data_IF_812076591077
#
_entry.id   IF_812076591077
#
_cell.length_a   1.000
_cell.length_b   1.000
_cell.length_c   1.000
_cell.angle_alpha   90.00
_cell.angle_beta   90.00
_cell.angle_gamma   90.00
#
_symmetry.space_group_name_H-M   'P 1'
#
loop_
_entity.id
_entity.type
_entity.pdbx_description
1 polymer ?
#
# COMPACT_ATOMS: atom_id res chain seq x y z
N UNK A 1 -1.51 -31.44 -11.14
CA UNK A 1 -1.74 -31.05 -10.07
C UNK A 1 -2.63 -30.12 -10.30
N UNK A 2 -3.82 -30.14 -9.12
CA UNK A 2 -4.71 -29.28 -8.61
C UNK A 2 -4.09 -28.80 -7.29
N UNK A 3 -4.31 -27.56 -7.36
CA UNK A 3 -3.53 -26.52 -6.22
C UNK A 3 -3.73 -26.91 -5.08
N UNK A 4 -4.61 -27.96 -4.54
CA UNK A 4 -4.24 -28.73 -3.17
C UNK A 4 -3.40 -29.80 -3.33
N UNK A 5 -3.08 -30.76 -4.44
CA UNK A 5 -2.26 -31.36 -4.78
C UNK A 5 -0.87 -30.95 -5.04
N UNK A 6 -1.25 -30.06 -5.55
CA UNK A 6 0.35 -29.30 -5.26
C UNK A 6 1.02 -29.11 -4.16
N UNK A 7 0.34 -28.15 -3.09
CA UNK A 7 0.28 -27.68 -1.97
C UNK A 7 0.87 -29.13 -0.60
N UNK A 8 0.17 -30.08 -1.44
CA UNK A 8 0.45 -31.52 -0.22
C UNK A 8 1.97 -31.99 -0.95
N UNK A 9 2.29 -31.82 -1.81
CA UNK A 9 3.65 -32.43 -2.84
C UNK A 9 4.96 -31.52 -2.38
N UNK A 10 4.78 -30.36 -1.68
CA UNK A 10 5.45 -28.99 -1.20
C UNK A 10 5.44 -29.03 -0.17
N UNK A 11 5.01 -29.62 0.73
CA UNK A 11 4.64 -29.95 2.39
C UNK A 11 5.31 -30.65 2.82
N UNK A 12 5.24 -32.07 2.30
CA UNK A 12 6.27 -33.16 2.09
C UNK A 12 7.60 -33.46 1.28
N UNK A 13 7.51 -32.17 0.37
CA UNK A 13 8.58 -32.05 0.21
C UNK A 13 10.10 -32.47 0.47
N UNK A 14 10.25 -32.09 1.75
CA UNK A 14 11.38 -32.66 2.56
C UNK A 14 11.58 -34.50 2.89
N UNK A 15 10.18 -35.22 3.11
CA UNK A 15 10.34 -36.60 2.77
C UNK A 15 10.50 -36.66 1.52
N UNK A 16 9.71 -36.26 0.81
CA UNK A 16 10.04 -36.95 -0.88
C UNK A 16 11.94 -36.84 -1.37
N UNK A 17 12.30 -35.57 -1.28
CA UNK A 17 13.68 -35.68 -1.44
C UNK A 17 15.03 -36.17 -0.76
N UNK A 18 13.99 -36.80 0.51
CA UNK A 18 14.93 -37.59 1.76
C UNK A 18 14.58 -38.62 0.86
N UNK A 19 13.32 -38.98 0.60
CA UNK A 19 13.26 -41.31 0.71
C UNK A 19 13.07 -41.33 -0.60
N UNK A 20 12.51 -40.53 -1.78
CA UNK A 20 12.50 -40.90 -3.27
C UNK A 20 13.66 -41.04 -4.22
N UNK A 21 13.96 -41.63 -5.03
CA UNK A 21 14.70 -41.82 -5.83
C UNK A 21 14.16 -42.10 -7.14
N UNK A 22 14.13 -40.92 -8.04
CA UNK A 22 13.59 -40.26 -9.57
C UNK A 22 13.31 -41.90 -10.25
N UNK A 23 15.00 -42.96 -10.34
CA UNK A 23 15.02 -43.77 -11.26
C UNK A 23 14.22 -44.95 -11.19
N UNK A 24 13.41 -44.91 -9.59
CA UNK A 24 12.59 -46.24 -9.78
C UNK A 24 11.42 -46.60 -10.28
N UNK A 25 11.20 -45.08 -10.26
CA UNK A 25 9.38 -44.30 -11.16
C UNK A 25 9.20 -43.98 -12.33
N UNK A 26 10.50 -43.87 -12.76
CA UNK A 26 10.63 -43.31 -13.74
C UNK A 26 9.60 -43.39 -14.87
N UNK A 27 9.87 -44.70 -15.26
CA UNK A 27 9.93 -45.90 -16.31
C UNK A 27 8.69 -46.31 -16.60
N UNK A 28 7.83 -46.12 -15.41
CA UNK A 28 6.08 -46.12 -15.19
C UNK A 28 5.92 -44.87 -15.96
N UNK A 29 5.89 -43.57 -15.03
CA UNK A 29 5.37 -42.19 -15.64
C UNK A 29 6.00 -41.82 -16.85
N UNK A 30 7.04 -42.51 -18.03
CA UNK A 30 7.65 -42.68 -19.70
C UNK A 30 5.98 -43.30 -19.49
N UNK A 31 6.06 -44.58 -19.17
CA UNK A 31 4.65 -45.19 -19.94
C UNK A 31 3.37 -44.48 -19.72
N UNK A 32 3.56 -43.65 -19.05
CA UNK A 32 2.02 -42.80 -18.61
C UNK A 32 1.69 -41.90 -19.62
N UNK A 33 3.12 -41.28 -20.47
CA UNK A 33 3.36 -39.76 -20.57
C UNK A 33 3.58 -38.74 -20.08
N UNK A 34 3.45 -38.89 -18.83
CA UNK A 34 4.37 -37.54 -17.78
C UNK A 34 5.74 -37.62 -17.56
N UNK A 35 6.44 -38.32 -18.45
CA UNK A 35 7.70 -37.59 -18.39
C UNK A 35 8.36 -38.22 -20.19
N UNK A 36 9.29 -37.38 -20.41
CA UNK A 36 9.65 -37.60 -22.23
C UNK A 36 11.17 -38.67 -21.94
N UNK A 37 11.35 -39.22 -23.11
CA UNK A 37 12.69 -39.98 -23.44
C UNK A 37 13.92 -38.86 -22.65
N UNK A 38 13.77 -37.88 -22.57
CA UNK A 38 15.09 -36.27 -22.55
C UNK A 38 15.02 -36.50 -21.15
N UNK A 39 13.81 -36.71 -20.76
CA UNK A 39 13.46 -36.04 -19.55
C UNK A 39 14.75 -37.19 -18.40
N UNK A 40 13.80 -38.34 -19.10
CA UNK A 40 14.43 -39.77 -18.21
C UNK A 40 16.16 -40.11 -18.39
N UNK A 41 16.59 -39.74 -19.44
CA UNK A 41 17.80 -39.40 -19.97
C UNK A 41 18.40 -38.54 -19.17
N UNK A 42 17.91 -37.41 -18.90
CA UNK A 42 18.73 -36.22 -18.14
C UNK A 42 18.53 -36.73 -16.41
N UNK A 43 17.49 -37.69 -15.76
CA UNK A 43 17.54 -38.32 -14.75
C UNK A 43 18.66 -39.49 -14.67
N UNK A 44 18.93 -40.43 -15.91
CA UNK A 44 20.01 -41.28 -15.60
C UNK A 44 20.93 -41.09 -15.84
N UNK A 45 21.34 -40.27 -16.75
CA UNK A 45 22.62 -39.69 -17.15
C UNK A 45 23.58 -38.42 -16.53
N UNK A 46 22.73 -38.48 -15.75
CA UNK A 46 23.37 -36.75 -14.98
C UNK A 46 23.98 -37.51 -13.69
N UNK A 47 25.50 -38.08 -14.43
CA UNK A 47 26.34 -38.54 -12.66
C UNK A 47 26.59 -37.22 -12.05
N UNK A 48 25.35 -36.68 -10.86
CA UNK A 48 25.25 -35.53 -10.10
C UNK A 48 25.35 -35.96 -8.59
N UNK A 49 26.82 -35.77 -8.54
CA UNK A 49 27.58 -35.92 -6.90
C UNK A 49 26.22 -35.64 -5.92
N UNK A 50 24.80 -34.96 -5.99
CA UNK A 50 23.66 -35.04 -4.76
C UNK A 50 22.15 -35.50 -5.35
N UNK A 51 22.15 -36.24 -5.20
CA UNK A 51 20.60 -36.82 -4.75
C UNK A 51 19.70 -36.24 -4.85
N UNK A 52 19.58 -35.47 -3.76
CA UNK A 52 18.80 -34.22 -3.53
C UNK A 52 18.35 -33.47 -4.78
N UNK A 53 19.56 -32.59 -5.25
CA UNK A 53 19.01 -31.90 -6.08
C UNK A 53 18.43 -32.78 -7.50
N UNK A 54 18.97 -33.84 -7.74
CA UNK A 54 18.11 -34.48 -8.91
C UNK A 54 16.66 -34.86 -8.68
N UNK A 55 16.26 -35.40 -7.40
CA UNK A 55 14.83 -35.39 -7.05
C UNK A 55 13.99 -34.14 -6.43
N UNK A 56 14.78 -32.52 -6.37
CA UNK A 56 14.34 -31.82 -6.04
C UNK A 56 13.56 -31.42 -7.63
N UNK A 57 14.76 -31.43 -8.93
CA UNK A 57 14.02 -30.90 -10.06
C UNK A 57 13.18 -31.65 -10.50
N UNK A 58 13.17 -32.99 -10.17
CA UNK A 58 11.83 -34.27 -10.75
C UNK A 58 10.68 -33.64 -10.37
N UNK A 59 10.71 -33.46 -9.04
CA UNK A 59 9.49 -32.92 -8.40
C UNK A 59 9.13 -31.74 -8.94
N UNK A 60 10.09 -30.56 -9.34
CA UNK A 60 9.40 -29.46 -10.63
C UNK A 60 8.78 -30.01 -11.41
N UNK A 61 8.96 -31.16 -12.26
CA UNK A 61 8.36 -31.35 -13.57
C UNK A 61 7.55 -32.41 -13.08
N UNK A 62 7.14 -33.08 -12.20
CA UNK A 62 5.90 -33.76 -11.55
C UNK A 62 5.02 -32.77 -10.92
N UNK A 63 4.99 -31.78 -10.36
CA UNK A 63 3.82 -30.61 -9.87
C UNK A 63 3.37 -30.28 -11.28
N UNK A 64 4.43 -29.66 -12.21
CA UNK A 64 4.01 -29.25 -13.19
C UNK A 64 3.44 -29.91 -14.32
N UNK A 65 3.82 -31.53 -14.32
CA UNK A 65 3.37 -32.48 -16.18
C UNK A 65 2.66 -33.62 -15.19
N UNK A 66 2.90 -33.81 -14.63
CA UNK A 66 1.66 -35.65 -13.84
C UNK A 66 0.53 -34.66 -13.10
N UNK A 67 -0.47 -35.79 -13.65
CA UNK A 67 -1.41 -35.79 -12.49
C UNK A 67 -1.66 -36.47 -11.64
N UNK A 68 -1.90 -36.10 -10.31
CA UNK A 68 -1.83 -36.30 -9.02
C UNK A 68 -1.83 -37.93 -8.41
N UNK A 69 -3.02 -38.73 -9.28
CA UNK A 69 -3.20 -39.82 -8.82
C UNK A 69 -2.26 -40.88 -9.57
N UNK A 70 -1.67 -40.49 -10.92
CA UNK A 70 -0.54 -41.01 -11.93
C UNK A 70 0.62 -41.06 -10.79
N UNK A 71 0.66 -39.74 -10.32
CA UNK A 71 2.72 -39.70 -9.42
C UNK A 71 2.11 -40.49 -8.05
N UNK A 72 0.50 -41.28 -7.47
CA UNK A 72 0.30 -41.82 -6.80
C UNK A 72 0.60 -43.41 -6.72
N UNK A 73 -0.06 -43.42 -7.77
CA UNK A 73 0.21 -44.73 -8.60
C UNK A 73 1.76 -45.15 -9.05
N UNK A 74 2.48 -44.67 -9.28
CA UNK A 74 4.08 -43.82 -9.36
C UNK A 74 4.58 -45.00 -8.46
N UNK A 75 4.14 -44.10 -7.24
CA UNK A 75 4.74 -44.32 -6.17
C UNK A 75 5.01 -45.88 -5.79
N UNK A 76 3.14 -46.53 -5.74
CA UNK A 76 2.94 -47.66 -5.75
C UNK A 76 3.33 -49.09 -6.53
N UNK A 77 4.11 -48.90 -7.49
CA UNK A 77 4.35 -49.11 -8.37
C UNK A 77 5.60 -50.13 -7.99
N UNK A 78 5.19 -51.54 -8.06
CA UNK A 78 6.26 -52.21 -7.72
C UNK A 78 6.78 -52.41 -6.14
N UNK A 79 5.63 -51.52 -5.83
CA UNK A 79 6.02 -51.71 -3.97
C UNK A 79 6.62 -50.69 -3.58
N UNK A 80 7.48 -50.24 -4.75
CA UNK A 80 8.41 -49.13 -4.16
C UNK A 80 8.70 -48.06 -3.43
N UNK A 81 7.83 -47.50 -3.15
CA UNK A 81 7.11 -46.11 -2.56
C UNK A 81 5.81 -46.13 -1.64
N UNK A 82 5.19 -47.53 -1.40
CA UNK A 82 4.03 -47.04 -0.87
C UNK A 82 3.49 -45.87 0.39
N UNK A 83 4.83 -46.08 1.37
CA UNK A 83 4.28 -44.90 2.63
C UNK A 83 4.72 -43.60 1.95
N UNK A 84 5.06 -43.22 1.13
CA UNK A 84 5.24 -42.15 0.92
C UNK A 84 3.89 -41.60 -0.36
N UNK A 85 3.21 -42.88 -0.86
CA UNK A 85 2.11 -42.68 -1.43
C UNK A 85 1.04 -42.41 -0.31
N UNK A 86 1.03 -42.73 0.42
CA UNK A 86 0.06 -43.06 1.75
C UNK A 86 0.13 -41.70 2.55
N UNK A 87 1.13 -41.05 2.74
CA UNK A 87 1.75 -40.15 3.74
C UNK A 87 0.92 -38.89 2.20
N UNK A 88 1.01 -38.67 1.15
CA UNK A 88 0.84 -37.79 0.32
C UNK A 88 -0.91 -37.62 0.38
N UNK A 89 -1.61 -39.63 0.30
CA UNK A 89 -2.97 -38.91 0.65
C UNK A 89 -3.52 -38.84 1.28
N UNK A 90 -3.57 -39.51 2.58
CA UNK A 90 -3.38 -39.10 3.95
C UNK A 90 -3.54 -37.07 4.14
N UNK A 91 -2.53 -36.67 3.76
CA UNK A 91 -2.61 -35.37 3.75
C UNK A 91 -2.86 -34.52 2.95
N UNK A 92 -3.33 -35.27 1.27
CA UNK A 92 -4.45 -34.28 0.96
C UNK A 92 -6.08 -34.52 1.67
N UNK A 93 -6.06 -35.95 2.16
CA UNK A 93 -7.41 -36.31 2.85
C UNK A 93 -7.66 -35.20 3.76
N UNK A 94 -6.79 -34.92 5.22
CA UNK A 94 -6.58 -33.84 5.89
C UNK A 94 -7.21 -32.10 5.62
N UNK A 95 -6.24 -31.65 4.62
CA UNK A 95 -6.54 -30.89 3.57
C UNK A 95 -7.97 -30.51 3.27
N UNK A 96 -8.82 -31.64 2.29
CA UNK A 96 -10.01 -31.57 2.10
C UNK A 96 -10.82 -31.46 3.50
N UNK A 97 -10.65 -32.23 4.63
CA UNK A 97 -11.15 -32.23 5.29
C UNK A 97 -11.36 -30.73 6.19
N UNK A 98 -10.20 -30.52 6.49
CA UNK A 98 -9.96 -28.73 6.76
C UNK A 98 -10.88 -27.45 6.43
N UNK A 99 -10.61 -27.68 4.46
CA UNK A 99 -11.58 -26.73 3.67
C UNK A 99 -13.05 -27.03 4.01
N UNK A 100 -13.20 -28.54 4.31
CA UNK A 100 -14.65 -28.79 4.04
C UNK A 100 -15.40 -28.06 5.43
N UNK A 101 -14.79 -28.07 6.45
CA UNK A 101 -15.16 -27.32 8.30
C UNK A 101 -14.89 -25.83 7.95
N UNK A 102 -13.74 -25.20 7.17
CA UNK A 102 -13.88 -24.10 6.37
C UNK A 102 -14.77 -23.04 6.20
N UNK A 103 -15.74 -23.79 5.64
CA UNK A 103 -17.28 -23.66 4.73
C UNK A 103 -18.40 -23.20 6.18
N UNK A 104 -18.43 -23.68 7.05
CA UNK A 104 -19.38 -23.06 8.03
C UNK A 104 -18.76 -22.02 9.40
N UNK A 105 -17.05 -21.99 9.30
CA UNK A 105 -16.69 -20.63 10.11
C UNK A 105 -16.19 -19.58 9.21
N UNK A 106 -16.78 -19.53 8.76
CA UNK A 106 -16.26 -18.16 7.57
C UNK A 106 -16.44 -16.84 8.27
N UNK A 107 -16.90 -16.47 9.17
CA UNK A 107 -17.07 -15.17 10.44
C UNK A 107 -15.58 -15.03 11.12
N UNK A 108 -14.86 -16.22 11.27
CA UNK A 108 -13.86 -15.92 12.03
C UNK A 108 -12.74 -16.56 11.97
N UNK A 109 -11.46 -16.36 11.59
CA UNK A 109 -10.02 -17.18 11.66
C UNK A 109 -9.53 -17.13 10.03
N UNK A 110 -8.90 -16.42 9.14
CA UNK A 110 -7.94 -16.96 8.18
C UNK A 110 -7.04 -18.19 8.84
N UNK A 111 -7.06 -19.14 7.96
CA UNK A 111 -5.87 -20.10 8.24
C UNK A 111 -4.51 -19.74 7.68
N UNK A 112 -3.61 -18.76 8.42
CA UNK A 112 -2.45 -18.54 8.00
C UNK A 112 -1.57 -19.28 7.32
N UNK A 113 -1.60 -18.86 5.95
CA UNK A 113 -0.28 -19.39 5.10
C UNK A 113 0.81 -18.64 6.31
N UNK A 114 1.20 -19.04 6.61
CA UNK A 114 2.65 -18.06 7.63
C UNK A 114 2.90 -17.29 6.74
N UNK A 115 3.17 -16.02 6.70
CA UNK A 115 3.39 -14.95 6.38
C UNK A 115 5.11 -14.63 6.31
N UNK A 116 5.30 -14.35 5.12
CA UNK A 116 6.72 -14.49 5.47
C UNK A 116 7.42 -12.94 5.81
N UNK A 117 8.10 -13.44 6.89
CA UNK A 117 8.59 -12.08 7.69
C UNK A 117 10.38 -11.55 7.09
N UNK A 118 10.37 -10.29 6.91
CA UNK A 118 11.52 -9.44 6.35
C UNK A 118 11.82 -8.74 7.38
N UNK A 119 11.64 -9.16 8.72
CA UNK A 119 12.19 -8.24 10.08
C UNK A 119 13.55 -8.53 9.94
N UNK A 120 14.53 -7.87 9.67
CA UNK A 120 15.85 -7.78 10.04
C UNK A 120 16.84 -6.70 10.14
N UNK A 121 17.96 -6.41 10.55
CA UNK A 121 18.78 -5.58 11.17
C UNK A 121 18.91 -4.48 10.19
N UNK A 122 19.07 -5.03 9.03
CA UNK A 122 19.17 -4.73 7.74
C UNK A 122 18.23 -3.73 7.20
N UNK A 123 17.13 -4.29 7.28
CA UNK A 123 15.92 -3.58 6.63
C UNK A 123 15.17 -2.53 7.74
N UNK A 124 15.51 -2.71 8.86
CA UNK A 124 15.23 -1.53 10.46
C UNK A 124 15.95 -0.37 9.52
N UNK A 125 17.33 -0.73 9.36
CA UNK A 125 18.33 0.75 8.82
C UNK A 125 17.62 1.45 7.25
N UNK A 126 17.21 0.30 6.43
CA UNK A 126 17.02 0.89 5.09
C UNK A 126 15.53 1.29 5.59
N UNK A 127 14.49 1.26 6.38
CA UNK A 127 13.45 1.80 7.04
C UNK A 127 13.52 3.02 7.76
N UNK A 128 15.03 3.46 8.31
CA UNK A 128 15.02 4.61 8.77
C UNK A 128 15.48 5.51 7.75
N UNK A 129 16.54 5.13 6.99
CA UNK A 129 16.56 5.64 5.64
C UNK A 129 15.35 6.26 4.75
N UNK A 130 14.32 5.37 4.63
CA UNK A 130 13.53 5.52 3.99
C UNK A 130 12.46 7.24 4.52
N UNK A 131 12.41 6.89 6.24
CA UNK A 131 11.75 7.74 6.83
C UNK A 131 12.19 8.95 7.01
N UNK A 132 13.56 9.00 6.89
CA UNK A 132 14.39 10.31 6.80
C UNK A 132 14.11 10.83 5.82
N UNK A 133 14.68 10.37 4.67
CA UNK A 133 14.04 10.60 3.21
C UNK A 133 12.15 11.43 2.77
N UNK A 134 11.43 10.92 3.27
CA UNK A 134 10.15 10.89 3.31
C UNK A 134 10.22 12.19 4.27
N UNK A 135 10.56 12.15 5.39
CA UNK A 135 9.87 13.69 6.29
C UNK A 135 11.05 15.13 5.73
N UNK A 136 12.49 14.58 5.31
CA UNK A 136 12.77 15.80 4.37
C UNK A 136 11.75 16.02 3.06
N UNK A 137 11.28 15.37 2.23
CA UNK A 137 10.16 15.49 1.17
C UNK A 137 9.00 16.39 2.07
N UNK A 138 8.47 15.81 2.91
CA UNK A 138 7.33 16.47 3.53
C UNK A 138 7.32 17.75 4.60
N UNK A 139 8.86 18.09 4.84
CA UNK A 139 9.37 19.27 5.57
C UNK A 139 9.86 20.40 4.46
N UNK A 140 9.90 19.89 3.38
CA UNK A 140 10.34 21.26 2.05
C UNK A 140 11.89 21.02 2.12
N UNK A 141 12.51 20.37 2.92
CA UNK A 141 14.07 20.24 2.80
C UNK A 141 14.65 19.50 1.69
N UNK A 142 14.66 19.77 0.53
CA UNK A 142 14.69 19.34 -0.85
C UNK A 142 15.82 19.45 -0.93
N UNK A 143 17.00 20.16 -0.47
CA UNK A 143 18.36 20.49 -0.53
C UNK A 143 19.03 19.43 0.12
N UNK A 144 18.65 19.07 1.21
CA UNK A 144 19.39 18.22 1.97
C UNK A 144 18.68 16.30 1.85
N UNK A 145 17.35 16.62 1.01
CA UNK A 145 17.08 15.08 0.30
C UNK A 145 18.17 14.84 -0.99
N UNK A 146 18.45 15.78 -1.57
CA UNK A 146 19.21 15.53 -2.99
C UNK A 146 20.81 15.37 -2.62
N UNK A 147 20.92 16.13 -1.69
CA UNK A 147 22.61 15.70 -1.18
C UNK A 147 22.15 14.11 -0.96
N UNK A 148 21.57 13.96 -0.03
CA UNK A 148 21.36 12.58 0.42
C UNK A 148 21.57 11.24 -0.83
N UNK A 149 20.44 11.94 -1.55
CA UNK A 149 20.70 10.79 -3.09
C UNK A 149 21.30 11.25 -3.60
N UNK A 150 22.11 11.85 -4.21
CA UNK A 150 23.48 12.13 -4.65
C UNK A 150 24.52 11.13 -4.22
N UNK A 151 24.84 11.24 -2.80
CA UNK A 151 25.51 10.63 -1.86
C UNK A 151 25.43 9.52 -2.49
N UNK A 152 24.19 8.90 -1.94
CA UNK A 152 23.80 7.13 -2.36
C UNK A 152 23.88 6.91 -3.70
N UNK A 153 23.65 7.56 -4.79
CA UNK A 153 24.06 7.63 -6.51
C UNK A 153 25.25 7.39 -6.31
N UNK A 154 26.36 8.37 -6.11
CA UNK A 154 27.68 8.43 -6.34
C UNK A 154 28.31 7.39 -5.80
N UNK A 155 27.86 6.74 -4.43
CA UNK A 155 28.10 5.06 -4.37
C UNK A 155 27.95 3.98 -4.36
N UNK A 156 26.96 3.86 -5.45
CA UNK A 156 26.69 2.66 -6.19
C UNK A 156 26.58 2.94 -7.41
N UNK A 157 27.45 4.09 -8.29
CA UNK A 157 27.84 3.96 -8.84
C UNK A 157 29.57 3.47 -9.43
N UNK A 158 30.15 4.37 -8.03
CA UNK A 158 31.24 3.95 -7.89
C UNK A 158 31.55 2.10 -7.86
N UNK A 159 30.64 1.33 -6.91
CA UNK A 159 30.17 0.30 -7.35
C UNK A 159 30.09 -0.75 -8.03
N UNK A 160 29.42 -0.35 -9.29
CA UNK A 160 29.36 -0.71 -10.77
C UNK A 160 30.60 -1.01 -11.32
N UNK A 161 31.34 -0.06 -11.00
CA UNK A 161 32.98 -0.14 -11.78
C UNK A 161 33.91 -0.58 -11.27
N UNK A 162 33.15 -1.56 -9.96
CA UNK A 162 34.40 -2.61 -9.29
C UNK A 162 33.61 -3.66 -8.52
N UNK A 163 33.21 -4.67 -9.55
CA UNK A 163 32.73 -6.12 -9.45
C UNK A 163 33.00 -6.89 -8.51
N UNK A 164 34.45 -6.19 -8.11
CA UNK A 164 35.57 -7.49 -7.01
C UNK A 164 35.49 -7.39 -5.85
N UNK A 165 34.32 -7.12 -5.24
CA UNK A 165 33.38 -6.86 -3.91
C UNK A 165 32.36 -7.78 -3.54
N UNK A 166 32.40 -7.94 -2.02
CA UNK A 166 31.67 -8.50 -1.66
C UNK A 166 30.38 -8.70 -1.57
N UNK A 167 29.76 -9.71 -2.46
CA UNK A 167 28.73 -9.89 -2.89
C UNK A 167 27.21 -9.46 -1.69
N UNK A 168 27.33 -9.48 -0.32
CA UNK A 168 26.62 -8.82 0.48
C UNK A 168 26.75 -7.19 0.53
N UNK A 169 27.81 -6.78 0.65
CA UNK A 169 27.59 -4.84 0.51
C UNK A 169 27.14 -4.30 -1.02
N UNK A 170 27.48 -5.23 -2.18
CA UNK A 170 26.96 -5.02 -3.32
C UNK A 170 24.99 -4.84 -2.94
N UNK A 171 24.69 -5.96 -2.34
CA UNK A 171 22.88 -5.58 -2.43
C UNK A 171 22.52 -4.98 -1.47
N UNK A 172 23.43 -4.58 -0.06
CA UNK A 172 23.47 -3.53 0.87
C UNK A 172 23.16 -1.68 0.02
N UNK A 173 24.20 -1.47 -1.07
CA UNK A 173 23.81 -0.44 -1.72
C UNK A 173 22.76 -0.88 -2.74
N UNK A 174 22.92 -1.57 -3.17
CA UNK A 174 21.10 -1.64 -3.96
C UNK A 174 19.75 -1.15 -3.96
N UNK A 175 20.21 -2.04 -2.20
CA UNK A 175 18.75 -1.63 -1.44
C UNK A 175 18.77 -0.23 -1.21
N UNK A 176 20.26 0.50 -0.92
CA UNK A 176 19.92 1.91 -0.52
C UNK A 176 19.65 2.65 -1.35
N UNK A 177 20.36 2.61 -2.75
CA UNK A 177 19.72 3.14 -4.38
C UNK A 177 18.31 3.23 -4.52
N UNK A 178 17.67 1.80 -4.10
CA UNK A 178 16.50 1.62 -4.54
C UNK A 178 15.16 2.29 -3.55
N UNK A 179 15.94 2.70 -1.80
CA UNK A 179 15.23 3.68 -1.11
C UNK A 179 15.12 4.85 -1.93
N UNK A 180 16.27 5.18 -2.38
CA UNK A 180 16.79 6.54 -2.65
C UNK A 180 15.32 6.76 -3.97
N UNK A 181 15.69 6.18 -4.85
CA UNK A 181 14.40 6.30 -5.70
C UNK A 181 13.37 6.29 -5.57
N UNK A 182 12.83 5.19 -4.72
CA UNK A 182 11.80 5.14 -3.74
C UNK A 182 11.31 6.69 -4.15
N UNK A 183 11.82 7.32 -2.42
CA UNK A 183 11.95 7.95 -2.16
C UNK A 183 11.83 9.49 -2.89
N UNK A 184 12.12 9.52 -4.65
CA UNK A 184 12.68 10.67 -5.26
C UNK A 184 10.99 10.46 -6.05
N UNK A 185 10.59 9.51 -6.58
CA UNK A 185 9.13 8.96 -6.54
C UNK A 185 8.46 9.66 -5.42
N UNK A 186 8.53 9.36 -4.41
CA UNK A 186 7.58 10.49 -3.68
C UNK A 186 7.65 12.04 -3.47
N UNK A 187 8.62 12.55 -3.22
CA UNK A 187 9.05 13.67 -3.65
C UNK A 187 8.63 14.17 -5.08
N UNK A 188 8.42 13.76 -5.96
CA UNK A 188 7.66 14.53 -6.99
C UNK A 188 6.18 14.20 -7.34
N UNK A 189 5.91 13.17 -6.86
CA UNK A 189 4.69 13.30 -5.88
C UNK A 189 4.14 13.86 -5.62
N UNK A 190 4.54 14.08 -4.57
CA UNK A 190 4.42 15.87 -3.54
C UNK A 190 4.38 16.91 -4.24
N UNK A 191 5.03 17.25 -5.40
CA UNK A 191 5.11 18.07 -6.09
C UNK A 191 4.07 18.19 -7.03
N UNK A 192 3.11 17.08 -7.84
CA UNK A 192 2.15 16.92 -8.51
C UNK A 192 3.16 16.67 -9.71
N UNK A 193 4.09 16.52 -10.15
CA UNK A 193 4.33 16.23 -11.35
C UNK A 193 3.84 15.31 -12.51
N UNK A 194 3.77 15.40 -13.58
CA UNK A 194 2.59 14.58 -14.15
C UNK A 194 3.56 14.07 -14.91
N UNK A 195 4.82 14.72 -15.20
CA UNK A 195 5.64 13.57 -16.19
C UNK A 195 6.39 12.54 -15.66
N UNK A 196 5.88 12.10 -14.31
CA UNK A 196 7.00 11.09 -12.95
C UNK A 196 7.05 10.23 -14.15
N UNK A 197 6.11 9.39 -14.43
CA UNK A 197 5.84 8.04 -15.07
C UNK A 197 6.44 7.83 -16.02
N UNK A 198 6.76 9.15 -17.41
CA UNK A 198 7.62 9.02 -18.60
C UNK A 198 9.30 8.85 -18.14
N UNK A 199 10.09 9.12 -16.45
CA UNK A 199 11.15 9.33 -16.03
C UNK A 199 12.05 8.26 -16.15
N UNK A 200 12.96 8.71 -16.43
CA UNK A 200 13.83 7.46 -16.24
C UNK A 200 14.46 6.70 -14.67
N UNK A 201 13.85 7.16 -13.79
CA UNK A 201 13.69 6.44 -12.34
C UNK A 201 12.79 5.16 -12.14
N UNK A 202 11.91 5.20 -13.12
CA UNK A 202 11.05 3.38 -12.82
C UNK A 202 12.06 2.70 -13.74
N UNK A 203 12.77 3.08 -14.80
CA UNK A 203 13.80 2.32 -15.63
C UNK A 203 15.15 1.62 -14.51
N UNK A 204 15.33 3.16 -13.67
CA UNK A 204 16.71 2.86 -12.79
C UNK A 204 16.26 1.95 -11.66
N UNK A 205 15.36 1.63 -11.08
CA UNK A 205 14.63 1.21 -10.10
C UNK A 205 14.16 -0.50 -10.87
N UNK A 206 13.82 -0.58 -11.55
CA UNK A 206 13.60 -1.74 -12.24
C UNK A 206 14.80 -2.78 -12.61
N UNK A 207 16.20 -1.70 -13.16
CA UNK A 207 17.48 -2.03 -13.57
C UNK A 207 18.09 -2.65 -11.96
N UNK A 208 17.80 -2.14 -10.92
CA UNK A 208 18.16 -2.25 -9.33
C UNK A 208 18.04 -3.51 -8.98
N UNK A 209 16.50 -3.71 -8.98
CA UNK A 209 15.60 -4.96 -8.67
C UNK A 209 16.50 -5.95 -7.86
N UNK A 210 16.92 -7.15 -9.62
CA UNK A 210 18.05 -8.64 -8.92
C UNK A 210 18.85 -7.92 -8.39
N UNK A 211 19.90 -6.72 -7.57
CA UNK A 211 20.57 -6.77 -6.91
C UNK A 211 20.33 -6.24 -5.40
N UNK A 212 19.12 -6.06 -4.98
CA UNK A 212 18.22 -5.94 -4.04
C UNK A 212 17.90 -7.26 -3.41
N UNK A 213 18.40 -7.01 -1.77
CA UNK A 213 18.17 -8.55 -0.57
C UNK A 213 16.88 -8.56 -0.60
N UNK A 214 15.86 -8.16 -1.17
CA UNK A 214 14.88 -8.73 -1.41
C UNK A 214 13.85 -8.59 -3.00
N UNK A 215 13.96 -8.95 -3.72
CA UNK A 215 13.89 -8.27 -5.02
C UNK A 215 11.89 -8.60 -5.19
N UNK A 216 11.41 -9.56 -4.44
CA UNK A 216 9.89 -9.31 -3.85
C UNK A 216 9.49 -7.97 -3.67
N UNK A 217 9.86 -7.56 -2.50
CA UNK A 217 9.68 -6.34 -1.65
C UNK A 217 9.88 -5.40 -2.34
N UNK A 218 11.07 -5.28 -3.54
CA UNK A 218 10.68 -3.70 -4.09
C UNK A 218 10.91 -4.05 -5.29
N UNK A 219 10.25 -4.93 -5.52
CA UNK A 219 9.08 -5.53 -6.77
C UNK A 219 7.74 -4.88 -6.93
N UNK A 220 7.10 -4.92 -5.60
CA UNK A 220 5.86 -4.41 -4.70
C UNK A 220 5.61 -3.46 -5.23
N UNK A 221 6.90 -2.67 -4.40
CA UNK A 221 7.32 -1.78 -4.22
C UNK A 221 7.07 -0.18 -5.30
N UNK A 222 7.76 -1.16 -6.60
CA UNK A 222 7.90 -0.37 -7.53
C UNK A 222 6.51 -0.39 -7.98
N UNK A 223 5.91 -1.58 -8.23
CA UNK A 223 4.43 -1.84 -8.80
C UNK A 223 3.42 -0.58 -8.18
N UNK A 224 3.70 -0.74 -7.01
CA UNK A 224 2.54 0.39 -6.27
C UNK A 224 3.01 2.25 -6.28
N UNK A 225 4.31 2.03 -6.46
CA UNK A 225 4.76 3.49 -6.90
C UNK A 225 4.39 3.71 -8.46
N UNK A 226 4.50 3.39 -9.12
CA UNK A 226 4.73 2.95 -11.00
C UNK A 226 3.11 3.29 -11.33
N UNK A 227 2.00 2.49 -10.02
CA UNK A 227 0.81 2.73 -10.51
C UNK A 227 0.44 4.02 -10.17
N UNK A 228 0.85 4.80 -8.76
CA UNK A 228 0.65 5.78 -8.59
C UNK A 228 1.00 6.93 -9.78
N UNK A 229 2.21 6.71 -10.19
CA UNK A 229 2.83 7.73 -11.24
C UNK A 229 1.65 7.61 -12.46
N UNK A 230 1.05 6.62 -13.11
CA UNK A 230 0.62 6.10 -14.12
C UNK A 230 -0.62 6.82 -14.06
N UNK A 231 -1.51 6.85 -12.74
CA UNK A 231 -2.63 7.40 -12.30
C UNK A 231 -2.62 8.92 -12.29
N UNK A 232 -2.03 9.48 -12.09
CA UNK A 232 -1.75 10.95 -13.19
C UNK A 232 -1.52 11.47 -14.09
N UNK A 233 -0.99 10.60 -14.86
CA UNK A 233 -0.86 10.99 -15.93
C UNK A 233 -1.70 10.55 -17.01
N UNK A 234 -2.45 9.25 -17.33
CA UNK A 234 -3.07 8.47 -17.89
C UNK A 234 -3.97 8.48 -17.69
N UNK A 235 -4.30 7.02 -17.22
CA UNK A 235 -5.98 6.61 -16.87
C UNK A 235 -5.52 5.65 -15.85
N UNK A 236 -6.83 5.88 -15.07
CA UNK A 236 -6.70 5.48 -13.30
C UNK A 236 -6.72 4.12 -13.35
N UNK A 237 -7.84 3.55 -14.04
CA UNK A 237 -7.85 1.69 -14.73
C UNK A 237 -6.58 1.23 -14.84
N UNK A 238 -5.45 1.78 -15.98
CA UNK A 238 -3.75 1.25 -16.37
C UNK A 238 -3.37 0.85 -14.48
N UNK A 239 -3.27 2.38 -13.82
CA UNK A 239 -2.44 2.14 -12.88
C UNK A 239 -3.23 1.25 -11.50
N UNK A 240 -4.82 0.67 -11.47
CA UNK A 240 -5.42 -0.04 -10.94
C UNK A 240 -4.70 -1.40 -11.13
N UNK A 241 -4.04 -1.53 -12.62
CA UNK A 241 -3.84 -3.14 -12.86
C UNK A 241 -2.28 -3.36 -12.08
N UNK A 242 -1.46 -1.99 -12.31
CA UNK A 242 -0.43 -2.75 -11.44
C UNK A 242 -0.05 -2.26 -10.52
N UNK A 243 -1.34 -1.84 -9.49
CA UNK A 243 -1.81 -1.88 -7.96
C UNK A 243 -1.89 -3.19 -7.59
N UNK A 244 -2.92 -3.81 -8.58
CA UNK A 244 -3.78 -4.94 -8.27
C UNK A 244 -2.67 -6.01 -7.83
N UNK A 245 -1.53 -6.05 -8.93
CA UNK A 245 -0.11 -6.90 -8.57
C UNK A 245 0.54 -6.79 -7.82
N UNK A 246 0.66 -5.88 -7.22
CA UNK A 246 1.11 -5.24 -5.87
C UNK A 246 0.78 -5.65 -4.26
N UNK A 247 -0.51 -5.77 -4.75
CA UNK A 247 -1.26 -6.17 -3.51
C UNK A 247 -1.01 -7.82 -3.01
N UNK A 248 -0.61 -8.33 -4.42
CA UNK A 248 -1.11 -10.06 -4.53
C UNK A 248 0.31 -10.31 -3.96
N UNK A 249 1.84 -9.61 -4.13
CA UNK A 249 2.69 -9.28 -3.12
C UNK A 249 2.67 -8.85 -1.63
N UNK A 250 2.19 -8.19 -1.47
CA UNK A 250 1.90 -7.54 -0.32
C UNK A 250 0.85 -8.96 0.51
N UNK A 251 0.05 -9.35 0.02
CA UNK A 251 -0.62 -10.63 1.07
C UNK A 251 0.31 -11.95 1.56
N UNK A 252 1.38 -12.17 0.66
CA UNK A 252 2.46 -12.78 1.22
C UNK A 252 3.18 -12.61 2.50
N UNK A 253 3.57 -10.76 2.78
CA UNK A 253 4.46 -10.57 3.40
C UNK A 253 4.02 -9.93 4.87
N UNK A 254 4.34 -10.24 6.20
CA UNK A 254 3.61 -9.59 6.97
C UNK A 254 3.97 -8.29 7.30
N UNK A 255 2.87 -7.49 7.86
CA UNK A 255 2.86 -6.44 8.30
C UNK A 255 4.32 -5.60 8.26
N UNK A 256 4.38 -4.38 7.33
CA UNK A 256 5.69 -3.75 7.45
C UNK A 256 5.67 -2.50 6.63
N UNK A 257 6.64 -1.40 6.96
CA UNK A 257 6.27 -0.56 5.92
C UNK A 257 6.02 -0.26 4.56
N UNK A 258 6.47 -1.71 3.61
CA UNK A 258 6.23 -1.39 2.23
C UNK A 258 4.80 -1.67 2.06
N UNK A 259 4.06 -2.94 2.85
CA UNK A 259 2.69 -3.02 2.57
C UNK A 259 1.83 -2.15 3.00
N UNK A 260 2.30 -0.98 3.83
CA UNK A 260 1.21 0.09 4.02
C UNK A 260 1.46 0.87 3.22
N UNK A 261 2.63 1.24 2.56
CA UNK A 261 2.09 1.73 0.73
C UNK A 261 1.79 1.47 0.18
N UNK A 262 1.30 0.43 -0.28
CA UNK A 262 0.58 0.01 -0.50
C UNK A 262 -0.89 0.01 -0.56
N UNK A 263 -0.99 -0.56 0.64
CA UNK A 263 -2.62 -0.26 1.15
C UNK A 263 -2.75 1.40 1.23
N UNK A 264 -2.06 2.63 1.32
CA UNK A 264 -2.14 4.09 1.37
C UNK A 264 -2.11 4.29 -0.01
N UNK A 265 -1.29 3.53 -0.97
CA UNK A 265 -1.41 4.03 -2.67
C UNK A 265 -2.92 3.46 -3.00
N UNK A 266 -3.06 2.46 -2.59
CA UNK A 266 -4.80 1.74 -3.24
C UNK A 266 -6.07 3.07 -2.13
N UNK A 267 -5.46 3.38 -1.25
CA UNK A 267 -6.62 4.46 -0.77
C UNK A 267 -6.85 5.85 -1.48
N UNK A 268 -5.05 6.03 -2.08
CA UNK A 268 -5.56 7.32 -2.53
C UNK A 268 -5.51 6.98 -3.80
N UNK A 269 -5.69 6.40 -4.52
CA UNK A 269 -6.45 5.84 -5.95
C UNK A 269 -7.84 5.85 -5.76
N UNK A 270 -8.26 5.22 -4.99
CA UNK A 270 -10.05 5.40 -4.63
C UNK A 270 -10.35 6.36 -4.53
N UNK A 271 -9.44 7.61 -2.86
CA UNK A 271 -9.90 9.26 -3.04
C UNK A 271 -9.92 10.04 -4.44
N UNK A 272 -8.95 9.20 -5.53
CA UNK A 272 -9.01 9.70 -6.69
C UNK A 272 -10.23 9.54 -7.38
N UNK A 273 -10.78 8.45 -7.18
CA UNK A 273 -11.68 8.55 -8.20
C UNK A 273 -12.89 8.86 -7.98
N UNK A 274 -13.54 8.69 -6.59
CA UNK A 274 -13.99 9.65 -5.43
C UNK A 274 -14.28 10.87 -5.84
N UNK A 275 -13.32 11.73 -6.29
CA UNK A 275 -13.10 12.78 -6.61
C UNK A 275 -13.16 12.96 -7.26
N UNK A 276 -13.59 12.77 -8.54
CA UNK A 276 -14.23 12.98 -10.28
C UNK A 276 -15.94 12.30 -9.87
N UNK A 277 -16.12 11.11 -9.67
CA UNK A 277 -17.63 10.66 -9.41
C UNK A 277 -17.66 10.45 -7.58
N UNK A 278 -18.42 11.28 -7.16
CA UNK A 278 -18.69 11.33 -5.27
C UNK A 278 -20.20 10.47 -5.16
N UNK A 279 -19.56 8.91 -5.17
CA UNK A 279 -20.64 8.10 -4.80
C UNK A 279 -20.90 7.78 -3.49
N UNK A 280 -21.96 7.26 -3.03
CA UNK A 280 -21.65 7.26 -1.39
C UNK A 280 -21.04 5.91 -0.86
N UNK A 281 -21.60 4.65 -2.02
CA UNK A 281 -20.75 3.12 -1.91
C UNK A 281 -19.69 3.32 -1.84
N UNK A 282 -18.85 4.28 -2.81
CA UNK A 282 -17.34 4.78 -3.08
C UNK A 282 -16.44 5.39 -1.68
N UNK A 283 -17.19 6.19 -0.89
CA UNK A 283 -16.61 6.37 0.36
C UNK A 283 -17.04 5.62 1.40
N UNK A 284 -18.02 4.39 1.60
CA UNK A 284 -17.71 3.26 2.64
C UNK A 284 -17.14 2.20 1.73
N UNK A 285 -16.53 2.24 0.75
CA UNK A 285 -15.45 0.89 0.23
C UNK A 285 -13.80 1.76 0.81
N UNK A 286 -13.90 3.27 -0.05
CA UNK A 286 -12.53 3.80 1.21
C UNK A 286 -12.51 3.79 3.00
N UNK A 287 -13.30 4.10 3.55
CA UNK A 287 -13.55 3.89 4.94
C UNK A 287 -13.31 2.68 5.43
N UNK A 288 -14.11 1.52 5.03
CA UNK A 288 -13.59 0.11 4.97
C UNK A 288 -12.28 -0.36 4.25
N UNK A 289 -11.81 0.13 3.73
CA UNK A 289 -10.58 -0.37 2.88
C UNK A 289 -9.04 0.68 4.12
N UNK A 290 -9.50 1.54 4.80
CA UNK A 290 -8.26 2.85 5.36
C UNK A 290 -8.65 1.98 7.21
N UNK A 291 -10.08 1.24 7.25
CA UNK A 291 -10.42 0.73 8.60
C UNK A 291 -9.27 -0.59 8.88
N UNK A 292 -9.32 -1.62 7.20
CA UNK A 292 -8.47 -2.71 7.14
C UNK A 292 -7.04 -2.35 7.56
N UNK A 293 -6.94 -1.01 6.41
CA UNK A 293 -5.31 -0.83 6.94
C UNK A 293 -5.34 -0.63 8.27
N UNK A 294 -5.49 0.31 8.73
CA UNK A 294 -5.13 0.89 10.37
C UNK A 294 -4.75 -0.64 11.34
N UNK A 295 -5.79 -1.97 11.19
CA UNK A 295 -6.14 -2.67 11.60
C UNK A 295 -4.80 -3.72 11.26
N UNK A 296 -4.21 -3.65 10.22
CA UNK A 296 -3.01 -4.12 9.91
C UNK A 296 -1.51 -3.75 10.21
N UNK A 297 -1.69 -1.97 10.81
CA UNK A 297 -1.11 -1.45 11.38
C UNK A 297 -0.48 -1.46 12.69
N UNK A 298 -1.53 -2.10 12.76
CA UNK A 298 -1.74 -2.30 14.81
C UNK A 298 -0.84 -3.31 14.99
N UNK A 299 -0.20 -3.63 14.17
CA UNK A 299 0.90 -5.00 14.66
C UNK A 299 2.10 -4.35 13.86
N UNK A 300 2.64 -3.39 13.88
CA UNK A 300 3.51 -3.35 12.98
C UNK A 300 4.42 -2.23 14.38
N UNK A 301 5.32 -2.59 14.72
CA UNK A 301 5.75 -1.39 16.20
C UNK A 301 6.32 -0.68 16.15
N UNK A 302 7.62 -0.23 14.70
CA UNK A 302 8.57 0.75 14.12
C UNK A 302 7.70 1.93 13.71
N UNK A 303 6.54 1.24 12.73
CA UNK A 303 5.80 2.28 11.52
C UNK A 303 4.75 2.25 11.83
N UNK A 304 4.09 1.74 12.66
CA UNK A 304 2.87 1.99 12.75
C UNK A 304 2.00 3.23 12.40
N UNK A 305 2.88 3.97 13.73
CA UNK A 305 2.10 5.02 14.10
C UNK A 305 2.02 6.56 13.07
N UNK A 306 3.20 6.12 12.10
CA UNK A 306 2.88 6.73 10.51
C UNK A 306 1.87 6.36 10.14
N UNK A 307 2.04 4.91 9.88
CA UNK A 307 0.72 5.26 8.79
C UNK A 307 -0.66 5.12 9.78
N UNK A 308 -1.04 5.29 10.80
CA UNK A 308 -2.00 5.48 11.84
C UNK A 308 -2.60 7.26 11.56
N UNK A 309 -1.31 7.93 11.55
CA UNK A 309 -1.88 8.89 11.26
C UNK A 309 -2.35 9.83 10.27
N UNK A 310 -1.28 9.03 8.79
CA UNK A 310 -1.95 9.21 7.51
C UNK A 310 -3.21 8.94 7.19
N UNK A 311 -3.38 7.62 7.77
CA UNK A 311 -4.88 7.16 7.39
C UNK A 311 -5.66 7.27 7.99
N UNK A 312 -6.01 8.14 9.45
CA UNK A 312 -7.20 8.58 9.99
C UNK A 312 -7.35 9.97 9.44
N UNK A 313 -6.30 10.88 9.10
CA UNK A 313 -6.47 11.89 8.48
C UNK A 313 -7.29 11.89 6.69
N UNK A 314 -6.94 10.38 6.19
CA UNK A 314 -7.76 10.19 4.76
C UNK A 314 -8.99 9.74 5.16
N UNK A 315 -9.71 9.36 6.48
CA UNK A 315 -11.50 8.96 6.70
C UNK A 315 -11.15 10.34 6.75
N UNK A 316 -11.18 11.44 7.63
CA UNK A 316 -11.48 12.53 8.04
C UNK A 316 -11.42 13.53 6.89
N UNK A 317 -10.91 13.48 5.99
CA UNK A 317 -10.60 13.89 4.30
C UNK A 317 -11.95 13.08 3.87
N UNK A 318 -12.26 11.85 3.61
CA UNK A 318 -13.24 11.15 3.11
C UNK A 318 -14.70 11.33 3.53
N UNK A 319 -14.63 11.84 4.66
CA UNK A 319 -15.81 12.47 5.65
C UNK A 319 -16.53 13.45 5.32
N UNK A 320 -15.20 14.37 5.30
CA UNK A 320 -15.61 15.96 5.48
C UNK A 320 -15.76 16.23 3.55
N UNK A 321 -15.14 15.68 2.61
CA UNK A 321 -15.76 15.68 1.33
C UNK A 321 -14.19 16.58 0.53
N UNK A 322 -13.35 16.37 1.05
CA UNK A 322 -11.82 16.43 1.09
C UNK A 322 -11.20 15.78 0.09
N UNK A 323 -10.53 16.73 -1.47
CA UNK A 323 -9.45 15.56 -2.08
C UNK A 323 -8.57 15.10 -1.59
N UNK A 324 -7.50 14.37 -2.43
CA UNK A 324 -5.76 14.42 -2.21
C UNK A 324 -5.17 15.20 -1.99
N UNK A 325 -5.06 16.60 -2.74
CA UNK A 325 -4.36 17.70 -2.48
C UNK A 325 -5.36 18.71 -1.41
N UNK A 326 -6.04 18.92 -0.59
CA UNK A 326 -6.93 19.54 -0.13
C UNK A 326 -7.85 20.18 -0.64
N UNK A 327 -8.27 20.32 -1.53
CA UNK A 327 -9.38 20.63 -2.37
C UNK A 327 -10.74 19.90 -2.44
N UNK A 328 -11.80 21.37 -1.90
CA UNK A 328 -13.06 20.36 -1.65
C UNK A 328 -14.13 19.46 -2.72
N UNK A 329 -14.43 18.62 -2.55
CA UNK A 329 -15.38 18.02 -3.92
C UNK A 329 -16.04 18.17 -3.84
N UNK A 330 -16.80 18.70 -5.16
CA UNK A 330 -18.18 18.90 -5.33
C UNK A 330 -19.26 18.00 -5.41
N UNK A 331 -20.25 18.48 -4.69
CA UNK A 331 -21.74 17.43 -4.83
C UNK A 331 -21.75 16.55 -3.83
N UNK A 332 -20.58 16.20 -3.03
CA UNK A 332 -20.43 15.49 -1.45
C UNK A 332 -21.27 15.90 -0.39
N UNK A 333 -22.86 15.00 -0.08
CA UNK A 333 -23.14 15.48 1.15
C UNK A 333 -22.31 14.91 2.48
N UNK A 334 -22.03 15.57 3.16
CA UNK A 334 -21.67 15.42 4.65
C UNK A 334 -22.54 15.46 5.79
N UNK A 335 -23.19 14.32 6.35
CA UNK A 335 -24.23 14.58 7.37
C UNK A 335 -24.04 14.89 8.52
N UNK A 336 -24.53 14.67 9.79
CA UNK A 336 -24.04 14.88 11.36
C UNK A 336 -23.17 13.95 11.93
N UNK A 337 -22.82 12.99 11.07
CA UNK A 337 -22.54 11.08 11.35
C UNK A 337 -21.17 11.36 11.03
N UNK A 338 -20.55 11.72 9.99
CA UNK A 338 -19.27 12.70 9.15
C UNK A 338 -18.84 13.27 10.15
N UNK A 339 -19.50 14.49 10.63
CA UNK A 339 -19.04 15.15 11.01
C UNK A 339 -18.22 14.71 12.82
N UNK A 340 -18.90 14.20 13.10
CA UNK A 340 -18.67 13.86 14.30
C UNK A 340 -17.56 12.69 14.25
N UNK A 341 -17.50 12.12 13.10
CA UNK A 341 -16.64 10.94 13.22
C UNK A 341 -15.29 11.93 12.72
N UNK A 342 -15.14 12.51 12.25
CA UNK A 342 -13.92 13.45 11.37
C UNK A 342 -13.90 14.31 12.80
N UNK A 343 -14.36 15.13 13.42
CA UNK A 343 -14.14 15.69 14.84
C UNK A 343 -13.35 14.63 15.79
N UNK A 344 -13.96 13.63 16.11
CA UNK A 344 -13.54 12.62 17.00
C UNK A 344 -12.09 12.06 16.28
N UNK A 345 -11.51 11.97 15.10
CA UNK A 345 -10.58 11.69 14.55
C UNK A 345 -9.50 13.09 14.25
N UNK A 346 -9.58 14.17 13.89
CA UNK A 346 -9.42 14.95 14.41
C UNK A 346 -8.59 15.28 15.92
N UNK A 347 -9.86 15.12 16.71
CA UNK A 347 -9.27 15.37 18.32
C UNK A 347 -7.56 14.42 18.77
N UNK A 348 -8.15 13.32 18.04
CA UNK A 348 -7.08 12.28 18.37
C UNK A 348 -5.82 12.35 17.71
N UNK A 349 -5.60 13.28 16.84
CA UNK A 349 -4.37 13.54 15.97
C UNK A 349 -3.72 15.00 16.58
N UNK A 350 -4.31 15.38 17.00
CA UNK A 350 -4.60 17.07 17.84
C UNK A 350 -3.68 16.99 19.14
N UNK A 351 -3.84 15.55 19.69
CA UNK A 351 -2.64 15.25 20.94
C UNK A 351 -1.43 15.20 20.94
N UNK A 352 -0.74 15.78 21.87
CA UNK A 352 0.52 16.24 21.88
C UNK A 352 1.58 15.77 21.23
N UNK A 353 1.08 14.04 21.87
CA UNK A 353 2.56 12.98 21.06
C UNK A 353 2.45 12.14 19.97
N UNK A 354 0.95 12.55 19.36
CA UNK A 354 0.72 12.13 17.63
C UNK A 354 1.24 13.67 17.55
N UNK A 355 0.95 14.82 17.58
CA UNK A 355 1.08 15.62 17.11
C UNK A 355 2.34 16.49 16.86
N UNK A 356 3.41 16.22 17.87
CA UNK A 356 4.53 16.53 18.04
C UNK A 356 5.59 15.78 17.07
N UNK A 357 4.97 14.60 16.46
CA UNK A 357 5.94 13.37 15.35
C UNK A 357 5.23 14.01 14.49
N UNK A 358 4.22 14.65 14.00
CA UNK A 358 3.41 14.95 12.53
C UNK A 358 4.44 15.55 11.50
N UNK A 359 4.79 15.50 10.81
CA UNK A 359 5.35 16.25 9.54
C UNK A 359 4.60 17.34 9.25
N UNK A 360 5.32 18.48 8.46
CA UNK A 360 4.78 19.57 8.26
C UNK A 360 3.42 19.25 7.14
N UNK A 361 3.84 18.78 6.37
CA UNK A 361 2.74 18.03 4.99
C UNK A 361 1.48 17.90 5.49
N UNK A 362 1.55 16.96 6.48
CA UNK A 362 0.31 16.42 7.39
C UNK A 362 -0.44 17.64 7.96
N UNK A 363 0.31 18.03 9.00
CA UNK A 363 0.11 19.14 9.71
C UNK A 363 -0.71 20.61 8.67
N UNK A 364 -0.58 21.04 7.94
CA UNK A 364 -1.09 21.60 6.65
C UNK A 364 -2.18 20.70 6.42
N UNK A 365 -2.57 19.69 5.95
CA UNK A 365 -3.63 18.72 5.26
C UNK A 365 -4.77 18.51 6.51
N UNK A 366 -4.29 18.37 7.91
CA UNK A 366 -4.95 18.72 9.42
C UNK A 366 -5.68 19.79 9.43
N UNK A 367 -4.58 20.83 9.02
CA UNK A 367 -5.38 22.43 9.39
C UNK A 367 -6.47 22.71 7.97
N UNK A 368 -6.31 21.82 6.62
CA UNK A 368 -7.24 22.54 6.21
C UNK A 368 -8.70 21.07 5.99
N UNK A 369 -8.57 20.24 7.15
CA UNK A 369 -9.64 19.58 7.65
C UNK A 369 -10.49 19.94 8.60
N UNK A 370 -9.76 20.68 9.41
CA UNK A 370 -10.28 21.52 10.57
C UNK A 370 -10.76 22.97 10.26
N UNK A 371 -10.21 23.25 9.01
CA UNK A 371 -11.16 24.63 8.28
C UNK A 371 -12.52 24.60 7.84
N UNK A 372 -12.40 23.24 7.34
CA UNK A 372 -13.53 22.29 6.49
C UNK A 372 -14.87 22.14 7.62
N UNK A 373 -14.05 21.19 8.61
CA UNK A 373 -15.45 21.21 9.42
C UNK A 373 -15.73 22.15 10.48
N UNK A 374 -14.82 23.28 10.87
CA UNK A 374 -15.26 24.67 11.29
C UNK A 374 -16.43 25.28 10.67
N UNK A 375 -15.84 25.19 9.15
CA UNK A 375 -16.63 26.24 8.31
C UNK A 375 -18.33 25.43 8.37
N UNK A 376 -18.14 24.27 8.77
CA UNK A 376 -19.41 23.02 8.47
C UNK A 376 -20.44 23.42 10.12
N UNK A 377 -19.48 23.97 10.88
CA UNK A 377 -20.26 23.82 12.33
C UNK A 377 -20.24 25.46 12.35
N UNK A 378 -20.65 26.56 11.06
CA UNK A 378 -20.59 27.62 11.23
C UNK A 378 -19.80 28.87 11.80
N UNK A 379 -18.67 28.00 12.52
CA UNK A 379 -17.62 28.89 13.28
C UNK A 379 -16.19 29.17 12.29
N UNK A 380 -17.07 30.59 11.14
CA UNK A 380 -16.20 30.91 10.13
C UNK A 380 -14.75 31.43 10.66
N UNK A 381 -14.61 32.46 11.77
CA UNK A 381 -13.42 32.68 12.09
C UNK A 381 -12.59 31.95 12.43
N UNK A 382 -12.92 30.58 13.45
CA UNK A 382 -11.64 29.66 13.37
C UNK A 382 -11.73 28.52 11.87
N UNK A 383 -12.51 28.97 10.95
CA UNK A 383 -12.03 28.15 10.00
C UNK A 383 -11.35 29.03 9.47
N UNK A 384 -11.59 30.12 9.52
CA UNK A 384 -9.98 31.37 8.49
C UNK A 384 -8.63 31.03 8.84
N UNK A 385 -9.02 31.35 10.16
CA UNK A 385 -7.52 30.88 11.45
C UNK A 385 -7.15 29.54 10.72
N UNK A 386 -7.56 28.75 10.76
CA UNK A 386 -6.89 27.26 9.96
C UNK A 386 -6.49 27.48 8.43
N UNK A 387 -7.18 28.05 7.47
CA UNK A 387 -6.93 27.80 6.30
C UNK A 387 -5.59 28.86 6.42
N UNK A 388 -5.60 29.75 6.99
CA UNK A 388 -4.36 30.80 7.50
C UNK A 388 -2.76 30.04 7.61
N UNK A 389 -3.03 28.95 9.05
CA UNK A 389 -1.79 28.52 9.11
C UNK A 389 -1.95 27.43 7.75
N UNK A 390 -2.68 26.54 7.85
CA UNK A 390 -2.04 25.97 6.27
C UNK A 390 -2.01 26.52 5.16
N UNK A 391 -2.08 27.63 4.99
CA UNK A 391 -1.66 28.70 3.56
C UNK A 391 0.06 28.41 3.94
N UNK A 392 0.28 29.24 5.62
CA UNK A 392 1.67 29.59 5.64
C UNK A 392 2.48 28.15 5.71
N UNK A 393 2.11 26.89 6.57
CA UNK A 393 2.89 25.68 5.63
C UNK A 393 3.34 25.79 4.34
N UNK A 394 1.82 25.51 3.72
CA UNK A 394 2.20 25.56 2.30
C UNK A 394 2.89 26.20 1.45
N UNK A 395 3.23 27.80 1.85
CA UNK A 395 3.83 28.63 1.40
C UNK A 395 5.65 28.67 1.67
N UNK A 396 5.59 28.24 2.97
CA UNK A 396 7.09 27.87 3.30
C UNK A 396 7.85 26.96 3.08
N UNK A 397 6.66 25.73 2.74
CA UNK A 397 7.27 24.29 1.99
C UNK A 397 7.37 24.16 0.15
N UNK A 398 6.98 25.35 -0.15
CA UNK A 398 6.40 25.27 -1.53
C UNK A 398 5.69 24.17 -2.14
N UNK A 399 4.67 24.12 -1.43
CA UNK A 399 3.65 23.08 -1.87
C UNK A 399 2.25 23.34 -3.24
N UNK A 400 2.53 23.67 -4.24
CA UNK A 400 2.16 24.64 -4.79
C UNK A 400 0.41 24.32 -5.02
N UNK A 401 0.21 22.75 -5.40
CA UNK A 401 -1.00 22.62 -5.71
C UNK A 401 -2.09 22.42 -4.45
N UNK A 402 -1.14 22.43 -3.72
CA UNK A 402 -2.23 22.79 -1.83
C UNK A 402 -2.29 24.14 -1.79
N UNK A 403 -1.07 25.09 -1.90
CA UNK A 403 -1.81 26.44 -2.14
C UNK A 403 -2.24 26.68 -2.72
N UNK A 404 -2.92 26.21 -3.87
CA UNK A 404 -3.80 27.03 -4.79
C UNK A 404 -5.01 26.39 -4.44
N UNK A 405 -5.27 25.46 -3.46
CA UNK A 405 -6.44 24.95 -3.21
C UNK A 405 -7.13 25.80 -1.80
N UNK A 406 -5.73 25.61 -1.15
CA UNK A 406 -6.08 26.88 0.12
C UNK A 406 -6.62 28.12 0.42
N UNK A 407 -5.50 28.57 -1.05
CA UNK A 407 -5.93 30.31 -1.33
C UNK A 407 -7.58 30.07 -1.89
N UNK A 408 -8.17 28.69 -2.81
CA UNK A 408 -9.54 29.16 -3.48
C UNK A 408 -10.02 28.98 -1.67
N UNK A 409 -9.75 28.33 -0.78
CA UNK A 409 -10.66 27.64 0.57
C UNK A 409 -11.18 29.24 1.31
N UNK A 410 -9.54 29.73 1.14
CA UNK A 410 -9.76 31.23 2.17
C UNK A 410 -11.13 32.39 0.84
N UNK A 411 -10.65 32.29 0.16
CA UNK A 411 -11.57 33.09 -0.72
C UNK A 411 -13.06 32.73 -0.98
N UNK A 412 -13.25 31.35 -0.83
CA UNK A 412 -15.01 31.19 -0.30
C UNK A 412 -15.21 31.19 1.13
N UNK A 413 -14.34 31.16 1.99
CA UNK A 413 -14.64 31.87 3.79
C UNK A 413 -14.87 32.93 3.20
N UNK A 414 -14.25 34.15 2.94
CA UNK A 414 -14.61 35.44 3.09
C UNK A 414 -15.87 36.08 2.23
N UNK A 415 -16.38 35.75 0.79
CA UNK A 415 -17.53 35.27 0.40
C UNK A 415 -18.77 34.97 0.93
N UNK A 416 -18.57 33.85 2.44
CA UNK A 416 -19.55 33.40 2.91
C UNK A 416 -19.82 34.69 4.30
N UNK A 417 -18.72 34.94 5.07
CA UNK A 417 -18.85 36.19 5.73
C UNK A 417 -19.34 37.78 5.11
N UNK A 418 -19.51 37.55 4.18
CA UNK A 418 -19.83 38.93 3.42
C UNK A 418 -21.64 38.97 3.19
N UNK A 419 -21.65 37.48 3.07
CA UNK A 419 -23.07 36.97 2.78
C UNK A 419 -24.10 37.20 4.43
N UNK A 420 -23.36 36.58 5.22
CA UNK A 420 -23.83 36.57 6.63
C UNK A 420 -23.91 38.12 7.37
N UNK A 421 -22.77 38.89 7.05
CA UNK A 421 -22.93 40.49 7.42
C UNK A 421 -24.25 41.30 7.10
N UNK A 422 -24.31 41.00 5.08
CA UNK A 422 -25.50 41.39 4.66
C UNK A 422 -26.69 40.80 5.35
N UNK A 423 -26.94 39.86 5.63
CA UNK A 423 -28.41 38.93 6.22
C UNK A 423 -28.94 39.59 7.25
N UNK A 424 -27.44 39.88 8.18
CA UNK A 424 -27.62 40.14 9.10
C UNK A 424 -27.97 42.15 9.78
N UNK A 425 -27.72 42.90 8.59
CA UNK A 425 -27.53 43.87 8.14
C UNK A 425 -29.18 44.19 7.94
N UNK A 426 -29.58 43.48 6.67
CA UNK A 426 -30.98 43.06 6.67
C UNK A 426 -32.03 43.26 7.33
N UNK A 427 -31.54 41.88 8.55
CA UNK A 427 -32.47 41.64 9.56
C UNK A 427 -33.00 42.87 10.65
N UNK A 428 -31.35 43.69 10.67
CA UNK A 428 -31.56 44.55 11.86
C UNK A 428 -32.07 45.80 10.93
N UNK A 429 -32.03 45.70 9.62
CA UNK A 429 -32.75 46.79 9.37
C UNK A 429 -34.35 46.68 9.19
N UNK A 430 -34.67 45.53 8.85
CA UNK A 430 -36.30 44.60 8.88
C UNK A 430 -36.77 44.58 10.66
N UNK A 431 -35.97 44.59 11.52
CA UNK A 431 -36.51 44.84 12.82
C UNK A 431 -36.83 46.45 13.31
N UNK A 432 -35.70 46.95 12.73
CA UNK A 432 -36.05 48.41 12.66
C UNK A 432 -37.44 49.73 12.01
N UNK A 433 -37.72 48.28 10.86
CA UNK A 433 -38.40 49.18 10.30
C UNK A 433 -39.85 49.00 10.73
N UNK A 434 -40.09 47.01 11.05
CA UNK A 434 -41.14 46.96 12.01
C UNK A 434 -41.52 47.39 13.04
N UNK A 435 -40.22 48.26 13.95
CA UNK A 435 -40.10 49.12 15.11
C UNK A 435 -40.18 50.83 14.50
N UNK A 436 -40.63 51.05 13.54
CA UNK A 436 -41.01 52.38 13.14
C UNK A 436 -42.32 52.31 12.61
N UNK A 437 -42.82 51.38 11.70
CA UNK A 437 -44.09 50.96 11.24
C UNK A 437 -45.05 50.27 12.10
N UNK A 438 -44.37 49.75 13.90
CA UNK A 438 -45.64 49.24 14.53
C UNK A 438 -46.61 49.79 15.60
N UNK A 439 -46.47 51.08 15.95
CA UNK A 439 -47.21 51.70 16.79
C UNK A 439 -48.53 52.28 16.45
N UNK A 440 -48.95 52.36 15.05
CA UNK A 440 -50.44 52.98 14.63
C UNK A 440 -51.12 52.09 13.97
N UNK A 441 -52.03 51.03 14.67
CA UNK A 441 -52.81 50.49 14.71
C UNK A 441 -53.66 49.80 16.01
N UNK A 442 -54.01 50.81 17.13
CA UNK A 442 -55.50 50.51 18.01
C UNK A 442 -55.64 51.53 18.47
N UNK A 443 -56.68 52.24 17.71
CA UNK A 443 -57.28 52.90 17.93
C UNK A 443 -58.22 54.23 16.78
N UNK A 444 -59.03 53.60 15.95
CA UNK A 444 -60.38 53.76 15.54
C UNK A 444 -61.10 52.91 14.73
#
# INVERSE_FOLDING_TARGET
MDSLEIKVVRELNVDLVRDLNPTDIASYLLSKGCLTDEQVKDLICNDTTCRKNSCQKFLLYIVEQCPFQIFIDALRYDDTYPFLAESLEERLKNIKEECAVQKQDRDKVLVSVGKISIHNKHRRKLATLAHKLKNLSHDGDVDTFRQINERINRKFERYKLRPDRHIKDNMELADMRFVALEAEVSLRRVQYDVSLCESDIFKDMLEILPFTTNPTVSSMTYLARYASAKSMMESLEAGLGYLNYSKQHAEMLQPCKETGMVFYIEINLLSQIYEKNPVPDLKKQILQRTELAISHFNTEEEFGNDFHRMLLLKKVFCQLGIGLFGKRIAGVEVDSEDTICAESYLSYLEQPDIWNEMESRRKMLFFIAKCELCRRQGKIDIASMNAERAENLARKNGWKVELANIVRLIEELSSVDIKEVKREENMNLKDLLDDLLGSDSEDE
#
